data_IF_066662277539
#
_entry.id   IF_066662277539
#
_cell.length_a   1.000
_cell.length_b   1.000
_cell.length_c   1.000
_cell.angle_alpha   90.00
_cell.angle_beta   90.00
_cell.angle_gamma   90.00
#
_symmetry.space_group_name_H-M   'P 1'
#
loop_
_entity.id
_entity.type
_entity.pdbx_description
1 polymer ?
#
# COMPACT_ATOMS: atom_id res chain seq x y z
N UNK A 1 -19.50 44.33 -43.79
CA UNK A 1 -20.43 43.15 -42.44
C UNK A 1 -19.44 42.10 -42.65
N UNK A 2 -18.87 42.10 -41.34
CA UNK A 2 -17.64 40.61 -41.32
C UNK A 2 -18.66 40.09 -39.98
N UNK A 3 -18.64 38.86 -40.53
CA UNK A 3 -19.01 37.33 -40.10
C UNK A 3 -17.69 37.02 -38.81
N UNK A 4 -18.53 37.29 -37.45
CA UNK A 4 -17.72 37.13 -36.34
C UNK A 4 -18.12 35.47 -35.93
N UNK A 5 -16.68 34.50 -36.71
CA UNK A 5 -16.42 33.36 -36.26
C UNK A 5 -16.86 32.82 -34.83
N UNK A 6 -17.60 32.63 -34.17
CA UNK A 6 -16.93 32.36 -32.39
C UNK A 6 -16.40 30.83 -32.75
N UNK A 7 -15.03 31.18 -32.07
CA UNK A 7 -14.27 29.70 -31.26
C UNK A 7 -14.81 29.35 -30.38
N UNK A 8 -15.91 28.37 -30.79
CA UNK A 8 -16.37 27.44 -29.25
C UNK A 8 -15.07 26.45 -28.70
N UNK A 9 -14.46 27.15 -27.35
CA UNK A 9 -14.07 26.63 -26.83
C UNK A 9 -14.19 25.07 -26.34
N UNK A 10 -13.88 24.33 -26.52
CA UNK A 10 -14.07 22.62 -26.27
C UNK A 10 -13.88 22.66 -24.05
N UNK A 11 -15.11 22.10 -23.93
CA UNK A 11 -15.14 21.84 -22.33
C UNK A 11 -13.92 21.48 -22.20
N UNK A 12 -13.15 21.91 -21.13
CA UNK A 12 -11.47 20.81 -20.43
C UNK A 12 -12.38 19.99 -19.51
N UNK A 13 -12.39 18.79 -20.39
CA UNK A 13 -12.71 17.58 -19.47
C UNK A 13 -11.41 16.99 -18.72
N UNK A 14 -11.76 17.29 -17.29
CA UNK A 14 -11.24 17.08 -16.12
C UNK A 14 -11.54 15.59 -15.61
N UNK A 15 -11.22 14.56 -16.65
CA UNK A 15 -11.22 13.34 -16.45
C UNK A 15 -10.02 12.20 -16.63
N UNK A 16 -9.94 11.68 -15.60
CA UNK A 16 -9.12 10.47 -16.11
C UNK A 16 -9.47 10.23 -18.04
N UNK A 17 -7.88 10.50 -18.84
CA UNK A 17 -8.14 10.34 -20.26
C UNK A 17 -8.30 8.80 -20.66
N UNK A 18 -9.50 7.82 -20.00
CA UNK A 18 -9.82 6.43 -20.83
C UNK A 18 -10.37 6.68 -22.52
N UNK A 19 -10.12 6.34 -23.63
CA UNK A 19 -10.70 6.43 -24.47
C UNK A 19 -12.47 6.45 -24.72
N UNK A 20 -12.83 6.84 -25.86
CA UNK A 20 -14.48 6.74 -26.13
C UNK A 20 -14.95 5.06 -26.23
N UNK A 21 -16.07 4.67 -25.91
CA UNK A 21 -16.62 3.53 -26.39
C UNK A 21 -16.66 3.35 -27.81
N UNK A 22 -15.93 2.03 -28.06
CA UNK A 22 -15.30 1.39 -29.23
C UNK A 22 -14.02 1.98 -29.84
N UNK A 23 -12.95 2.66 -29.09
CA UNK A 23 -11.93 2.70 -29.25
C UNK A 23 -11.31 2.15 -28.58
N UNK A 24 -9.87 1.79 -29.66
CA UNK A 24 -8.45 0.90 -28.86
C UNK A 24 -7.42 2.17 -28.79
N UNK A 25 -7.05 2.52 -27.16
CA UNK A 25 -6.32 3.49 -26.90
C UNK A 25 -4.72 2.57 -26.67
N UNK A 26 -3.82 2.78 -27.37
CA UNK A 26 -2.55 2.30 -26.79
C UNK A 26 -1.98 2.48 -25.95
N UNK A 27 -1.15 1.63 -24.88
CA UNK A 27 -0.61 1.80 -23.94
C UNK A 27 0.20 2.65 -23.84
N UNK A 28 0.38 3.55 -23.17
CA UNK A 28 1.71 4.22 -22.30
C UNK A 28 2.84 3.78 -22.02
N UNK A 29 3.89 4.27 -21.83
CA UNK A 29 5.23 3.31 -21.75
C UNK A 29 5.31 3.03 -20.00
N UNK A 30 4.49 3.42 -18.95
CA UNK A 30 4.57 3.11 -17.61
C UNK A 30 3.57 2.08 -17.89
N UNK A 31 2.29 1.87 -18.36
CA UNK A 31 0.95 0.79 -18.55
C UNK A 31 1.85 -0.20 -19.35
N UNK A 32 2.61 0.09 -20.17
CA UNK A 32 3.44 -1.79 -20.60
C UNK A 32 4.51 -2.10 -19.28
N UNK A 33 4.88 -1.27 -18.87
CA UNK A 33 5.60 -1.86 -17.74
C UNK A 33 4.69 -2.61 -16.89
N UNK A 34 3.84 -1.97 -15.89
CA UNK A 34 2.84 -2.96 -15.34
C UNK A 34 2.11 -3.73 -16.30
N UNK A 35 1.70 -3.51 -17.23
CA UNK A 35 1.18 -5.13 -18.03
C UNK A 35 2.23 -6.27 -17.78
N UNK A 36 3.87 -5.91 -18.14
CA UNK A 36 4.64 -6.70 -18.35
C UNK A 36 5.03 -7.64 -16.41
N UNK A 37 4.71 -6.31 -15.81
CA UNK A 37 4.77 -7.12 -13.99
C UNK A 37 3.69 -7.73 -13.92
N UNK A 38 2.59 -7.64 -14.29
CA UNK A 38 1.71 -8.43 -14.36
C UNK A 38 1.62 -9.67 -15.02
N UNK A 39 2.11 -10.04 -15.72
CA UNK A 39 2.13 -11.14 -16.96
C UNK A 39 3.55 -12.01 -15.80
N UNK A 40 4.36 -11.52 -14.77
CA UNK A 40 5.44 -11.81 -14.16
C UNK A 40 4.66 -12.63 -13.39
N UNK A 41 4.10 -11.90 -12.54
CA UNK A 41 3.47 -12.17 -11.24
C UNK A 41 2.24 -13.64 -11.12
N UNK A 42 1.89 -13.90 -12.92
CA UNK A 42 1.07 -15.27 -13.11
C UNK A 42 1.93 -16.55 -12.84
N UNK A 43 3.43 -16.27 -12.69
CA UNK A 43 4.26 -17.50 -12.34
C UNK A 43 4.79 -17.78 -11.40
N UNK A 44 4.15 -16.97 -10.06
CA UNK A 44 4.27 -16.94 -8.86
C UNK A 44 3.21 -17.80 -8.42
N UNK A 45 3.21 -18.77 -7.47
CA UNK A 45 2.21 -19.39 -6.94
C UNK A 45 2.22 -18.89 -5.43
N UNK A 46 1.59 -17.97 -5.57
CA UNK A 46 1.33 -17.10 -4.40
C UNK A 46 -0.46 -17.23 -3.46
N UNK A 47 0.00 -17.43 -2.16
CA UNK A 47 -1.08 -18.03 -0.80
C UNK A 47 -1.49 -16.39 -0.98
N UNK A 48 -2.88 -16.27 0.18
CA UNK A 48 -3.34 -15.17 0.79
C UNK A 48 -4.03 -15.63 2.03
N UNK A 49 -4.04 -14.78 2.89
CA UNK A 49 -4.20 -14.80 4.49
C UNK A 49 -5.09 -13.48 4.37
N UNK A 50 -6.05 -13.39 5.32
CA UNK A 50 -6.86 -11.87 5.91
C UNK A 50 -6.26 -11.79 7.18
N UNK A 51 -6.62 -11.12 7.62
CA UNK A 51 -6.76 -10.44 9.22
C UNK A 51 -7.84 -9.84 9.37
N UNK A 52 -8.70 -9.44 10.54
CA UNK A 52 -9.11 -7.75 10.79
C UNK A 52 -8.75 -7.56 11.97
N UNK A 53 -8.15 -5.82 11.93
CA UNK A 53 -7.88 -5.34 12.69
C UNK A 53 -9.01 -4.61 13.52
N UNK A 54 -8.71 -4.48 14.73
CA UNK A 54 -9.76 -3.09 14.98
C UNK A 54 -8.43 -1.43 15.65
N UNK A 55 -9.04 -0.31 14.99
CA UNK A 55 -8.65 0.50 14.58
C UNK A 55 -8.82 1.96 15.66
N UNK A 56 -9.80 1.29 16.44
CA UNK A 56 -10.38 2.48 17.44
C UNK A 56 -9.06 2.93 18.22
N UNK A 57 -7.71 2.36 18.79
CA UNK A 57 -7.16 2.81 19.08
C UNK A 57 -5.57 3.89 18.28
N UNK A 58 -5.93 3.33 17.06
CA UNK A 58 -4.68 3.82 16.06
C UNK A 58 -5.24 5.27 15.82
N UNK A 59 -6.96 5.28 15.32
CA UNK A 59 -7.46 6.43 14.92
C UNK A 59 -7.77 7.11 15.65
N UNK A 60 -8.05 6.87 17.01
CA UNK A 60 -7.14 7.89 17.97
C UNK A 60 -5.77 8.49 18.58
N UNK A 61 -4.86 8.09 17.94
CA UNK A 61 -3.68 8.26 17.89
C UNK A 61 -3.43 9.05 16.98
N UNK A 62 -3.79 8.50 15.74
CA UNK A 62 -3.81 9.62 14.49
C UNK A 62 -4.39 10.73 14.58
N UNK A 63 -5.26 10.97 15.58
CA UNK A 63 -6.51 12.57 15.83
C UNK A 63 -5.17 13.27 16.85
N UNK A 64 -4.27 13.15 17.15
CA UNK A 64 -3.66 13.27 18.40
C UNK A 64 -2.21 14.00 17.64
N UNK A 65 -1.25 13.02 16.40
CA UNK A 65 -0.57 13.36 15.77
C UNK A 65 -0.51 13.73 14.73
N UNK A 66 -1.80 13.88 13.90
CA UNK A 66 -1.78 14.63 12.83
C UNK A 66 -1.75 15.70 12.42
N UNK A 67 -2.42 16.83 13.64
CA UNK A 67 -2.21 17.92 13.50
C UNK A 67 -1.08 18.65 13.43
N UNK A 68 0.49 17.57 13.95
CA UNK A 68 1.23 18.18 13.53
C UNK A 68 2.22 17.43 12.44
N UNK A 69 1.46 16.85 10.87
CA UNK A 69 1.74 16.80 10.16
C UNK A 69 1.98 15.21 9.90
N UNK A 70 1.54 14.44 10.67
CA UNK A 70 1.71 13.13 10.61
C UNK A 70 0.60 12.78 9.27
N UNK A 71 0.96 11.67 8.66
CA UNK A 71 -0.02 11.01 7.70
C UNK A 71 -0.56 9.63 8.13
N UNK A 72 -1.33 9.04 8.00
CA UNK A 72 -2.13 7.83 7.90
C UNK A 72 -0.70 6.41 6.97
N UNK A 73 -0.81 7.34 6.21
CA UNK A 73 0.11 5.87 5.27
C UNK A 73 1.67 5.52 5.86
N UNK A 74 2.32 7.19 6.47
CA UNK A 74 3.58 7.06 7.34
C UNK A 74 3.14 5.71 8.62
N UNK A 75 2.11 6.16 9.49
CA UNK A 75 2.11 5.42 10.25
C UNK A 75 1.61 3.65 10.00
N UNK A 76 1.15 3.41 8.84
CA UNK A 76 0.64 2.31 8.49
C UNK A 76 2.34 1.52 8.05
N UNK A 77 3.11 2.09 7.22
CA UNK A 77 4.23 1.90 6.81
C UNK A 77 5.20 1.53 8.24
N UNK A 78 4.90 2.41 8.85
CA UNK A 78 5.90 2.39 10.38
C UNK A 78 5.40 0.99 10.91
N UNK A 79 4.12 0.98 11.52
CA UNK A 79 3.65 -0.49 11.88
C UNK A 79 4.29 -1.61 11.04
N UNK A 80 3.30 -1.89 9.31
CA UNK A 80 4.44 -2.73 8.85
C UNK A 80 5.91 -2.90 9.16
N UNK A 81 6.63 -1.96 8.41
CA UNK A 81 8.12 -1.81 9.19
C UNK A 81 8.47 -2.35 10.43
N UNK A 82 8.09 -2.04 11.52
CA UNK A 82 8.36 -2.70 13.35
C UNK A 82 8.27 -4.14 13.44
N UNK A 83 6.81 -4.93 12.32
CA UNK A 83 6.45 -5.58 12.43
C UNK A 83 7.11 -6.57 11.41
N UNK A 84 7.89 -6.38 10.92
CA UNK A 84 8.81 -6.71 9.69
C UNK A 84 10.33 -7.15 10.24
N UNK A 85 10.53 -6.50 11.02
CA UNK A 85 11.48 -6.45 11.75
C UNK A 85 11.66 -7.95 12.90
N UNK A 86 10.83 -7.91 12.86
CA UNK A 86 10.30 -9.11 13.86
C UNK A 86 10.45 -10.72 13.22
N UNK A 87 9.74 -10.40 11.79
CA UNK A 87 9.61 -11.45 10.74
C UNK A 87 9.87 -11.57 9.24
N UNK A 88 11.56 -11.59 9.61
CA UNK A 88 12.31 -11.66 8.58
C UNK A 88 11.98 -12.41 7.26
N UNK A 89 11.58 -13.54 7.43
CA UNK A 89 10.44 -14.31 6.68
C UNK A 89 9.60 -13.93 5.53
N UNK A 90 8.94 -12.99 6.08
CA UNK A 90 7.42 -12.40 5.62
C UNK A 90 8.37 -10.89 4.33
N UNK A 91 9.60 -10.69 4.94
CA UNK A 91 10.41 -9.48 4.22
C UNK A 91 11.51 -10.60 3.12
N UNK A 92 11.41 -11.51 2.71
CA UNK A 92 12.16 -12.71 2.25
C UNK A 92 11.80 -12.25 0.80
N UNK A 93 12.74 -13.33 -0.24
CA UNK A 93 11.97 -12.90 -1.69
C UNK A 93 12.37 -14.16 -2.49
N UNK A 94 11.97 -14.98 -3.55
CA UNK A 94 12.66 -15.98 -4.03
C UNK A 94 13.96 -15.65 -4.88
N UNK A 95 15.02 -16.57 -5.49
CA UNK A 95 15.98 -16.22 -6.00
C UNK A 95 16.14 -18.12 -6.59
N UNK A 96 16.85 -18.04 -7.47
CA UNK A 96 16.91 -19.46 -8.11
C UNK A 96 18.07 -19.91 -7.30
N UNK A 97 18.82 -19.70 -6.44
CA UNK A 97 19.70 -20.14 -5.71
C UNK A 97 19.11 -20.05 -4.26
N UNK A 98 17.87 -20.24 -4.10
CA UNK A 98 17.60 -20.00 -2.50
C UNK A 98 16.37 -19.15 -2.31
N UNK A 99 16.33 -18.92 -0.72
CA UNK A 99 15.60 -17.42 -0.07
C UNK A 99 16.40 -16.11 -0.01
N UNK A 100 16.44 -15.16 -0.85
CA UNK A 100 16.80 -14.07 -0.25
C UNK A 100 16.60 -13.05 1.18
N UNK A 101 17.14 -12.95 1.60
CA UNK A 101 16.90 -11.77 2.48
C UNK A 101 17.32 -10.37 2.67
N UNK A 102 16.69 -9.21 2.22
CA UNK A 102 17.08 -8.16 2.50
C UNK A 102 17.88 -7.80 3.59
N UNK A 103 19.21 -6.94 3.39
CA UNK A 103 19.68 -6.60 4.75
C UNK A 103 18.67 -5.44 5.79
N UNK A 104 18.11 -4.13 4.43
CA UNK A 104 17.08 -3.63 4.74
C UNK A 104 15.72 -3.75 4.71
N UNK A 105 14.71 -2.98 5.54
CA UNK A 105 13.46 -3.30 5.20
C UNK A 105 13.20 -1.91 4.56
N UNK A 106 12.85 -2.10 3.56
CA UNK A 106 12.16 -0.62 2.56
C UNK A 106 10.78 -1.01 1.96
N UNK A 107 9.94 -0.16 2.27
CA UNK A 107 8.50 -0.21 1.81
C UNK A 107 7.89 0.66 0.62
N UNK A 108 7.60 0.09 -0.14
CA UNK A 108 7.01 0.52 -1.23
C UNK A 108 5.45 0.63 -1.30
N UNK A 109 4.69 1.75 -1.49
CA UNK A 109 3.61 2.17 -1.78
C UNK A 109 3.21 2.03 -2.86
N UNK A 110 1.95 1.49 -3.07
CA UNK A 110 1.44 1.40 -4.52
C UNK A 110 0.34 3.24 -4.49
N UNK A 111 0.90 3.80 -5.26
CA UNK A 111 0.33 5.25 -5.90
C UNK A 111 -0.09 5.59 -6.89
N UNK A 112 -1.67 5.62 -7.14
CA UNK A 112 -2.49 5.37 -8.81
C UNK A 112 -1.89 6.71 -9.17
N UNK A 113 -1.93 6.68 -10.84
CA UNK A 113 -1.19 7.72 -11.33
C UNK A 113 -2.52 8.50 -12.26
N UNK A 114 -2.81 9.62 -12.66
CA UNK A 114 -3.99 10.33 -13.17
C UNK A 114 -4.15 9.81 -14.58
N UNK A 115 -3.12 9.92 -15.43
CA UNK A 115 -2.51 9.26 -16.37
C UNK A 115 -2.63 7.73 -17.39
N UNK A 116 -3.62 7.05 -15.78
CA UNK A 116 -3.34 5.62 -16.05
C UNK A 116 -1.89 5.01 -15.70
N UNK A 117 -2.30 3.58 -14.76
CA UNK A 117 -0.91 3.05 -14.48
C UNK A 117 -0.68 3.61 -13.07
N UNK A 118 0.69 2.56 -12.19
CA UNK A 118 0.75 2.67 -11.01
C UNK A 118 1.96 2.97 -10.57
N UNK A 119 2.79 3.38 -9.77
CA UNK A 119 3.90 3.55 -9.25
C UNK A 119 4.12 3.18 -8.34
N UNK A 120 5.13 2.98 -7.69
CA UNK A 120 5.26 2.19 -6.11
C UNK A 120 6.86 2.99 -5.60
N UNK A 121 6.68 4.29 -4.90
CA UNK A 121 8.07 4.99 -4.33
C UNK A 121 7.82 4.18 -3.01
N UNK A 122 9.24 4.20 -2.70
CA UNK A 122 9.85 3.59 -1.46
C UNK A 122 10.66 4.49 -0.47
N UNK A 123 9.61 3.82 0.55
CA UNK A 123 10.18 4.75 1.88
C UNK A 123 11.39 3.49 2.51
N UNK A 124 12.14 4.34 2.44
CA UNK A 124 13.81 3.70 2.86
C UNK A 124 13.84 3.23 4.06
N UNK A 125 14.02 1.98 4.76
CA UNK A 125 14.18 1.80 6.48
C UNK A 125 13.47 2.32 7.53
N UNK A 126 12.29 2.61 7.13
CA UNK A 126 11.33 3.47 7.88
C UNK A 126 10.70 2.66 9.54
N UNK A 127 11.81 1.34 9.27
CA UNK A 127 12.16 1.41 11.14
C UNK A 127 12.70 2.22 11.94
N UNK A 128 13.93 2.78 11.52
CA UNK A 128 14.51 3.38 11.75
C UNK A 128 14.59 5.13 11.83
N UNK A 129 13.61 5.63 10.77
CA UNK A 129 13.26 6.67 10.32
C UNK A 129 11.80 7.53 11.46
N UNK A 130 12.19 8.87 12.21
CA UNK A 130 11.30 9.34 13.31
C UNK A 130 10.11 9.21 12.16
N UNK A 131 8.77 9.48 12.92
CA UNK A 131 7.57 9.30 12.01
C UNK A 131 7.26 10.79 11.93
N UNK A 132 7.75 11.11 12.40
CA UNK A 132 6.93 13.20 11.34
C UNK A 132 8.02 13.23 9.92
N UNK A 133 9.33 13.04 10.13
CA UNK A 133 10.25 12.22 9.02
C UNK A 133 9.65 11.85 8.15
N UNK A 134 9.55 10.53 8.62
CA UNK A 134 8.63 9.64 7.64
C UNK A 134 7.56 9.91 6.91
N UNK A 135 6.46 10.77 7.31
CA UNK A 135 5.26 11.80 6.77
C UNK A 135 5.78 12.62 6.18
N UNK A 136 6.94 13.50 6.59
CA UNK A 136 7.33 14.29 5.56
C UNK A 136 8.48 13.64 3.82
N UNK A 137 9.00 12.67 3.93
CA UNK A 137 9.56 11.93 3.17
C UNK A 137 8.37 11.71 1.94
N UNK A 138 7.20 11.01 2.57
CA UNK A 138 6.06 10.64 1.73
C UNK A 138 5.04 11.29 1.04
N UNK A 139 5.10 12.45 1.86
CA UNK A 139 4.48 13.37 0.52
C UNK A 139 5.34 13.83 -0.05
N UNK A 140 6.58 14.43 -0.01
CA UNK A 140 7.24 14.57 -0.78
C UNK A 140 7.63 13.69 -2.08
N UNK A 141 7.18 12.55 -2.06
CA UNK A 141 7.68 11.14 -2.85
C UNK A 141 6.30 11.24 -3.63
N UNK A 142 5.07 11.37 -2.93
CA UNK A 142 3.64 11.31 -3.33
C UNK A 142 3.88 12.35 -4.72
N UNK A 143 4.11 13.77 -3.87
CA UNK A 143 4.49 14.70 -4.79
C UNK A 143 4.78 14.22 -6.32
N UNK A 144 6.50 14.19 -5.87
CA UNK A 144 7.22 13.73 -6.99
C UNK A 144 6.77 12.84 -8.01
N UNK A 145 6.28 11.34 -7.71
CA UNK A 145 5.89 10.55 -8.43
C UNK A 145 4.76 11.12 -9.30
N UNK A 146 3.97 12.10 -8.42
CA UNK A 146 2.67 12.98 -9.71
C UNK A 146 3.34 13.63 -10.79
N UNK A 147 4.34 13.93 -10.24
CA UNK A 147 5.20 14.74 -11.55
C UNK A 147 6.22 14.20 -12.39
N UNK A 148 6.21 13.15 -12.49
CA UNK A 148 6.88 12.01 -12.83
C UNK A 148 8.88 12.24 -12.29
N UNK A 149 8.84 12.75 -11.33
CA UNK A 149 10.30 13.08 -10.91
C UNK A 149 11.03 12.45 -9.79
N UNK A 150 10.49 11.13 -9.76
CA UNK A 150 10.96 9.86 -8.96
C UNK A 150 12.25 9.79 -9.58
N UNK A 151 13.64 9.49 -8.87
CA UNK A 151 14.61 8.78 -9.02
C UNK A 151 14.67 7.33 -9.56
N UNK A 152 15.18 6.85 -9.85
CA UNK A 152 14.84 5.22 -10.49
C UNK A 152 15.20 4.10 -8.80
N UNK A 153 16.15 4.48 -8.47
CA UNK A 153 16.31 4.21 -6.84
C UNK A 153 14.97 4.34 -5.51
N UNK A 154 14.25 5.08 -5.88
CA UNK A 154 12.75 5.40 -4.75
C UNK A 154 11.56 4.76 -5.25
N UNK A 155 11.65 3.87 -6.74
CA UNK A 155 10.66 3.05 -7.02
C UNK A 155 11.58 1.58 -7.15
N UNK A 156 12.76 1.36 -7.16
CA UNK A 156 13.24 0.54 -7.25
C UNK A 156 13.76 -0.97 -6.46
N UNK A 157 13.69 -0.42 -5.38
CA UNK A 157 14.39 -1.02 -4.26
C UNK A 157 13.94 -1.45 -3.29
N UNK A 158 12.37 -0.91 -2.85
CA UNK A 158 11.02 -2.12 -1.86
C UNK A 158 11.53 -3.86 -2.20
N UNK A 159 11.33 -3.86 -0.72
CA UNK A 159 11.51 -5.18 -0.35
C UNK A 159 10.38 -5.34 0.21
N UNK A 160 9.35 -4.98 0.39
CA UNK A 160 7.93 -5.31 0.64
C UNK A 160 6.95 -4.28 0.40
N UNK A 161 5.55 -4.43 -0.37
CA UNK A 161 4.77 -3.21 -1.03
C UNK A 161 3.80 -3.43 -0.18
N UNK A 162 2.89 -2.60 0.17
CA UNK A 162 1.57 -2.08 0.57
C UNK A 162 0.90 -1.17 -0.04
N UNK A 163 -0.24 -1.72 -0.46
CA UNK A 163 -1.24 -1.54 -1.23
C UNK A 163 -2.63 -0.77 -0.91
N UNK A 164 -2.91 0.04 -0.48
CA UNK A 164 -3.94 0.97 0.40
C UNK A 164 -4.76 1.43 -0.63
N UNK A 165 -6.28 0.50 -0.28
CA UNK A 165 -7.51 1.47 -0.73
C UNK A 165 -8.63 1.46 0.00
N UNK A 166 -8.22 2.02 0.92
CA UNK A 166 -8.88 2.58 2.48
C UNK A 166 -9.77 3.84 2.12
N UNK A 167 -9.13 4.61 1.62
CA UNK A 167 -9.76 5.57 0.98
C UNK A 167 -10.51 6.10 -0.06
N UNK A 168 -11.27 4.59 -0.79
CA UNK A 168 -12.01 4.74 -1.42
C UNK A 168 -13.29 3.82 -1.00
N UNK A 169 -13.55 3.57 0.48
CA UNK A 169 -14.41 2.43 1.04
C UNK A 169 -13.78 1.05 0.40
N UNK A 170 -13.08 0.60 0.26
CA UNK A 170 -13.23 -1.11 0.07
C UNK A 170 -13.18 -1.39 1.26
N UNK A 171 -13.99 -2.74 1.18
CA UNK A 171 -14.54 -3.88 2.16
C UNK A 171 -13.00 -4.72 2.67
N UNK A 172 -12.84 -5.21 1.27
CA UNK A 172 -11.45 -6.07 1.14
C UNK A 172 -10.76 -6.40 -0.12
N UNK A 173 -10.24 -6.61 -0.14
CA UNK A 173 -9.20 -7.08 -2.09
C UNK A 173 -7.66 -7.82 -1.38
N UNK A 174 -7.54 -8.52 -2.45
CA UNK A 174 -6.36 -8.66 -2.88
C UNK A 174 -5.35 -8.22 -3.62
N UNK A 175 -4.42 -8.16 -2.99
CA UNK A 175 -3.17 -6.74 -4.37
C UNK A 175 -2.33 -8.48 -4.66
N UNK A 176 -2.03 -7.74 -5.81
CA UNK A 176 -1.09 -8.93 -6.92
C UNK A 176 0.05 -8.28 -6.46
N UNK A 177 0.83 -9.94 -6.44
CA UNK A 177 2.34 -9.36 -6.03
C UNK A 177 3.11 -9.33 -6.85
N UNK A 178 3.81 -8.15 -6.72
CA UNK A 178 5.16 -7.33 -8.00
C UNK A 178 5.82 -8.51 -7.85
N UNK A 179 6.43 -8.58 -8.83
CA UNK A 179 8.34 -9.37 -9.05
C UNK A 179 9.27 -9.18 -8.33
N UNK A 180 9.82 -9.85 -8.00
CA UNK A 180 11.10 -9.65 -6.74
C UNK A 180 10.47 -9.39 -5.76
N UNK A 181 9.48 -9.52 -5.41
CA UNK A 181 9.35 -8.78 -3.87
C UNK A 181 8.58 -10.48 -3.36
N UNK A 182 9.04 -10.71 -2.18
CA UNK A 182 8.42 -12.05 -1.02
C UNK A 182 6.65 -11.75 -1.06
N UNK A 183 6.16 -10.50 -0.45
CA UNK A 183 4.76 -10.29 0.18
C UNK A 183 4.15 -8.48 -0.38
N UNK A 184 3.18 -8.80 -0.28
CA UNK A 184 2.68 -7.54 -1.00
C UNK A 184 1.41 -7.16 0.61
N UNK A 185 1.35 -6.49 1.13
CA UNK A 185 -0.08 -5.89 1.93
C UNK A 185 -1.08 -5.15 1.86
N UNK A 186 -2.19 -5.51 1.22
CA UNK A 186 -3.68 -4.92 1.25
C UNK A 186 -4.39 -4.39 2.26
N UNK A 187 -4.36 -3.16 2.39
CA UNK A 187 -5.27 -2.51 3.18
C UNK A 187 -6.31 -1.64 2.90
N UNK A 188 -7.64 -2.11 3.40
CA UNK A 188 -9.30 -1.88 2.80
C UNK A 188 -9.21 -0.84 4.16
N UNK A 189 -10.26 -0.37 3.74
CA UNK A 189 -11.47 0.97 4.62
C UNK A 189 -11.73 0.35 6.54
N UNK A 190 -11.02 1.21 7.37
CA UNK A 190 -11.31 1.22 8.92
C UNK A 190 -12.81 1.38 8.79
N UNK A 191 -13.53 0.51 8.78
CA UNK A 191 -15.44 1.12 9.13
C UNK A 191 -15.58 0.28 10.52
N UNK A 192 -16.96 1.36 11.25
CA UNK A 192 -18.00 1.07 11.65
C UNK A 192 -18.36 -0.18 11.56
N UNK A 193 -18.09 -1.85 12.72
CA UNK A 193 -18.21 -2.60 12.50
C UNK A 193 -19.26 -3.24 13.40
N UNK A 194 -20.45 -4.40 13.92
CA UNK A 194 -20.81 -4.77 14.93
C UNK A 194 -19.97 -6.10 14.94
N UNK A 195 -19.36 -6.17 16.27
CA UNK A 195 -18.51 -7.45 16.83
C UNK A 195 -19.39 -7.75 18.09
N UNK A 196 -19.02 -9.24 18.26
CA UNK A 196 -19.49 -10.11 19.16
C UNK A 196 -18.05 -9.54 20.37
N UNK A 197 -18.59 -9.80 21.39
CA UNK A 197 -17.29 -9.28 22.19
C UNK A 197 -17.18 -10.93 23.29
N UNK A 198 -16.50 -11.62 23.62
CA UNK A 198 -16.09 -12.39 24.64
C UNK A 198 -16.47 -12.69 25.74
N UNK A 199 -17.64 -11.82 26.10
CA UNK A 199 -18.49 -11.63 27.14
C UNK A 199 -19.65 -11.70 26.67
N UNK A 200 -20.02 -12.10 25.64
CA UNK A 200 -21.16 -12.39 24.87
C UNK A 200 -21.99 -10.92 24.50
N UNK A 201 -21.88 -9.63 24.72
CA UNK A 201 -22.03 -8.54 24.55
C UNK A 201 -21.85 -8.55 23.00
N UNK A 202 -22.42 -7.47 22.60
CA UNK A 202 -22.42 -6.82 21.30
C UNK A 202 -22.19 -5.46 21.39
N UNK A 203 -20.76 -4.68 20.63
CA UNK A 203 -20.48 -3.84 20.57
C UNK A 203 -20.07 -3.31 18.84
N UNK A 204 -20.14 -2.19 18.14
CA UNK A 204 -19.20 -1.34 17.33
C UNK A 204 -18.36 -0.88 17.65
N UNK A 205 -17.35 -1.33 16.65
CA UNK A 205 -15.79 -1.18 16.79
C UNK A 205 -15.83 -0.60 15.25
N UNK A 206 -14.41 -0.24 14.79
CA UNK A 206 -13.90 0.36 13.92
C UNK A 206 -12.69 -1.02 13.95
N UNK A 207 -13.24 -1.94 12.31
CA UNK A 207 -12.58 -2.83 11.91
C UNK A 207 -11.98 -2.50 10.19
N UNK A 208 -10.61 -2.66 10.25
CA UNK A 208 -9.91 -3.03 9.22
C UNK A 208 -9.21 -4.25 8.71
N UNK A 209 -10.31 -4.64 7.40
CA UNK A 209 -9.43 -5.82 6.67
C UNK A 209 -7.95 -5.58 5.91
N UNK A 210 -7.38 -6.67 6.35
CA UNK A 210 -5.76 -6.54 5.86
C UNK A 210 -5.70 -7.80 5.25
N UNK A 211 -5.14 -8.20 3.99
CA UNK A 211 -4.62 -9.27 3.07
C UNK A 211 -3.49 -9.38 2.97
N UNK A 212 -2.68 -10.09 3.08
CA UNK A 212 -1.52 -10.41 2.70
C UNK A 212 -1.40 -11.39 1.70
N UNK A 213 -0.62 -11.24 0.16
CA UNK A 213 -0.38 -11.72 -0.43
C UNK A 213 1.28 -12.70 -0.64
N UNK A 214 1.46 -13.52 -0.42
CA UNK A 214 3.08 -14.01 -0.60
C UNK A 214 3.09 -15.22 -1.55
N UNK A 215 4.70 -15.45 -1.77
CA UNK A 215 5.33 -16.33 -2.44
C UNK A 215 5.15 -17.22 -1.88
N UNK A 216 4.52 -18.64 -2.20
CA UNK A 216 4.61 -19.66 -1.22
C UNK A 216 6.12 -20.53 -1.62
N UNK A 217 6.99 -20.67 -2.18
CA UNK A 217 7.72 -21.02 -2.24
C UNK A 217 9.25 -20.36 -1.34
N UNK A 218 8.92 -19.37 -0.66
CA UNK A 218 9.78 -18.74 0.37
C UNK A 218 8.89 -18.64 1.57
N UNK A 219 7.48 -17.99 1.38
CA UNK A 219 6.29 -17.55 2.78
C UNK A 219 5.73 -18.96 3.06
N UNK A 220 5.40 -19.53 4.08
CA UNK A 220 4.64 -20.27 4.38
C UNK A 220 3.53 -19.55 5.17
N UNK A 221 2.07 -20.10 5.32
CA UNK A 221 0.78 -19.76 5.85
C UNK A 221 0.94 -19.60 7.44
N UNK A 222 1.93 -20.31 8.26
CA UNK A 222 2.02 -19.78 9.59
C UNK A 222 2.95 -18.57 9.87
N UNK A 223 3.80 -18.07 8.56
CA UNK A 223 4.56 -17.21 9.13
C UNK A 223 3.93 -15.73 8.46
N UNK A 224 3.25 -16.06 7.59
CA UNK A 224 2.15 -14.69 7.07
C UNK A 224 1.02 -14.64 8.31
N UNK A 225 0.68 -15.95 9.05
CA UNK A 225 -0.53 -15.55 10.21
C UNK A 225 0.05 -15.08 11.23
N UNK A 226 1.65 -15.14 11.58
CA UNK A 226 2.36 -14.67 12.50
C UNK A 226 2.37 -13.25 12.63
N UNK A 227 3.04 -12.83 11.31
CA UNK A 227 2.94 -11.58 11.00
C UNK A 227 1.50 -10.52 10.86
N UNK A 228 0.81 -10.89 10.94
CA UNK A 228 -0.32 -10.62 10.21
C UNK A 228 -1.33 -9.57 11.92
N UNK A 229 -1.26 -11.27 12.76
CA UNK A 229 -1.29 -11.36 14.23
C UNK A 229 -0.59 -10.23 15.12
N UNK A 230 0.56 -10.39 14.70
CA UNK A 230 1.96 -8.99 15.75
C UNK A 230 1.35 -7.47 14.92
N UNK A 231 1.08 -7.50 13.73
CA UNK A 231 0.68 -6.33 13.29
C UNK A 231 -0.48 -5.76 14.07
N UNK A 232 -1.65 -6.67 13.63
CA UNK A 232 -2.84 -6.47 14.64
C UNK A 232 -2.53 -6.26 16.00
N UNK A 233 -1.97 -6.64 16.78
CA UNK A 233 -1.82 -6.54 18.26
C UNK A 233 -0.63 -5.04 18.34
N UNK A 234 0.48 -4.86 17.29
CA UNK A 234 0.76 -3.56 17.12
C UNK A 234 -0.23 -2.56 17.26
N UNK A 235 -1.12 -2.47 16.62
CA UNK A 235 -2.17 -1.27 15.95
C UNK A 235 -3.69 -1.47 17.09
N UNK A 236 -3.71 -2.23 17.57
CA UNK A 236 -4.71 -2.57 18.79
C UNK A 236 -4.35 -2.59 19.71
N UNK A 237 -3.36 -2.39 20.52
CA UNK A 237 -2.86 -2.47 21.68
C UNK A 237 -1.85 -1.29 21.92
N UNK A 238 -1.03 -1.02 21.18
CA UNK A 238 0.32 0.04 21.42
C UNK A 238 0.81 0.76 20.14
N UNK A 239 -0.49 1.44 19.87
CA UNK A 239 -0.03 2.29 18.16
C UNK A 239 0.46 3.56 19.02
N UNK A 240 0.61 4.03 20.00
CA UNK A 240 1.82 5.12 20.32
C UNK A 240 3.05 4.74 20.31
N UNK A 241 3.84 3.47 20.19
CA UNK A 241 5.12 2.85 20.12
C UNK A 241 5.53 3.43 18.81
N UNK A 242 4.45 3.54 17.62
CA UNK A 242 4.94 4.43 16.33
C UNK A 242 5.43 5.23 16.27
N UNK A 243 5.81 5.98 16.98
CA UNK A 243 6.39 7.56 17.51
C UNK A 243 7.49 7.76 17.44
N UNK A 244 8.32 6.79 17.74
CA UNK A 244 9.83 6.47 17.54
C UNK A 244 10.37 5.68 16.68
#
# INVERSE_FOLDING_TARGET
PGANLGVESKPETSGNSFGNPGETVQFNTLQKAVNKNMESSLDVPCFRVGYSINTDKLDNFYKKVKQNGVTMTALLVKAVAKTLKKHPQVNSSFSENGISYPENINIAVAVAMEDGGLITPVLKEPCNTDLFELSREWKDLVKRSRSKQLEPDEYSTGTFTLSNLGMFGVDRFDAILPPGTGAILAIASSKPTVVANSDGSISVKKIMQVNLTADHRVIYGADGASFLKDLASLIEDEPETLIS
#
